data_IF_160379912840
#
_entry.id   IF_160379912840
#
_cell.length_a   1.000
_cell.length_b   1.000
_cell.length_c   1.000
_cell.angle_alpha   90.00
_cell.angle_beta   90.00
_cell.angle_gamma   90.00
#
_symmetry.space_group_name_H-M   'P 1'
#
loop_
_entity.id
_entity.type
_entity.pdbx_description
1 polymer ?
#
# COMPACT_ATOMS: atom_id res chain seq x y z
N UNK A 1 31.54 3.91 -11.52
CA UNK A 1 30.92 5.27 -11.99
C UNK A 1 30.75 5.79 -10.46
N UNK A 2 31.85 6.84 -10.25
CA UNK A 2 30.97 7.55 -9.13
C UNK A 2 30.25 8.43 -9.10
N UNK A 3 29.65 8.56 -8.02
CA UNK A 3 28.15 9.20 -7.35
C UNK A 3 27.78 10.35 -7.90
N UNK A 4 29.03 10.85 -8.45
CA UNK A 4 28.91 12.66 -9.27
C UNK A 4 29.33 12.55 -10.70
N UNK A 5 29.71 10.88 -11.17
CA UNK A 5 29.55 10.61 -12.51
C UNK A 5 28.10 10.10 -12.90
N UNK A 6 27.00 9.37 -12.34
CA UNK A 6 25.71 8.72 -12.16
C UNK A 6 24.79 10.20 -12.04
N UNK A 7 25.43 11.18 -11.52
CA UNK A 7 24.09 12.45 -11.67
C UNK A 7 24.66 13.44 -12.73
N UNK A 8 25.99 12.97 -13.59
CA UNK A 8 25.76 13.89 -14.47
C UNK A 8 25.26 12.86 -15.81
N UNK A 9 25.22 11.55 -15.38
CA UNK A 9 24.87 11.15 -17.53
C UNK A 9 23.20 10.92 -17.02
N UNK A 10 22.75 10.83 -15.45
CA UNK A 10 21.08 11.50 -15.65
C UNK A 10 20.68 12.88 -16.10
N UNK A 11 21.82 13.42 -15.53
CA UNK A 11 21.33 14.68 -15.83
C UNK A 11 21.33 15.48 -17.09
N UNK A 12 22.09 14.80 -18.00
CA UNK A 12 22.53 14.61 -19.47
C UNK A 12 21.18 14.16 -20.03
N UNK A 13 20.89 12.30 -19.62
CA UNK A 13 19.77 12.28 -20.40
C UNK A 13 18.33 12.78 -20.53
N UNK A 14 18.15 13.32 -19.40
CA UNK A 14 17.13 14.34 -18.57
C UNK A 14 16.82 15.46 -19.73
N UNK A 15 17.93 16.56 -19.53
CA UNK A 15 18.57 17.00 -19.99
C UNK A 15 18.14 17.28 -21.35
N UNK A 16 18.85 16.59 -22.33
CA UNK A 16 18.86 15.96 -23.83
C UNK A 16 17.32 15.67 -23.95
N UNK A 17 16.15 14.57 -23.07
CA UNK A 17 14.83 14.31 -23.35
C UNK A 17 13.76 15.39 -23.23
N UNK A 18 14.45 16.15 -22.31
CA UNK A 18 13.21 17.70 -22.05
C UNK A 18 13.76 18.49 -23.21
N UNK A 19 14.76 19.05 -23.72
CA UNK A 19 15.04 19.76 -24.98
C UNK A 19 14.95 19.13 -26.19
N UNK A 20 14.64 17.68 -25.78
CA UNK A 20 14.44 17.20 -27.61
C UNK A 20 15.74 17.10 -28.32
N UNK A 21 16.89 17.27 -27.52
CA UNK A 21 18.37 17.06 -28.75
C UNK A 21 18.74 15.82 -28.40
N UNK A 22 18.33 14.67 -27.39
CA UNK A 22 18.45 13.40 -27.32
C UNK A 22 18.43 12.56 -28.63
N UNK A 23 18.67 11.82 -29.08
CA UNK A 23 19.00 10.99 -30.19
C UNK A 23 19.12 9.46 -29.71
N UNK A 24 18.03 8.85 -30.71
CA UNK A 24 17.98 7.26 -30.52
C UNK A 24 18.92 7.05 -31.19
N UNK A 25 19.93 6.15 -30.74
CA UNK A 25 21.64 5.47 -31.29
C UNK A 25 20.93 4.41 -31.91
N UNK A 26 20.07 3.81 -32.46
CA UNK A 26 19.83 2.67 -33.78
C UNK A 26 19.07 3.50 -34.79
N UNK A 27 18.31 4.62 -34.71
CA UNK A 27 17.75 5.20 -35.98
C UNK A 27 18.71 6.57 -36.38
N UNK A 28 18.92 7.44 -35.41
CA UNK A 28 20.12 8.28 -35.52
C UNK A 28 18.12 9.74 -35.38
N UNK A 29 17.54 9.36 -34.58
CA UNK A 29 16.25 10.29 -35.14
C UNK A 29 16.24 11.01 -33.43
N UNK A 30 15.68 12.41 -33.43
CA UNK A 30 15.70 12.79 -32.08
C UNK A 30 14.33 12.22 -31.28
N UNK A 31 14.56 11.80 -30.10
CA UNK A 31 13.35 10.70 -29.37
C UNK A 31 12.39 12.51 -29.00
N UNK A 32 11.39 12.42 -29.25
CA UNK A 32 10.63 13.35 -28.88
C UNK A 32 9.36 13.34 -27.69
N UNK A 33 8.69 14.47 -26.83
CA UNK A 33 7.60 14.28 -25.80
C UNK A 33 6.71 13.00 -26.45
N UNK A 34 6.38 12.96 -27.89
CA UNK A 34 4.91 11.90 -28.00
C UNK A 34 5.60 10.75 -28.25
N UNK A 35 6.80 10.47 -28.98
CA UNK A 35 7.27 9.04 -28.85
C UNK A 35 7.26 7.82 -27.49
N UNK A 36 6.86 6.76 -28.36
CA UNK A 36 7.06 5.26 -27.47
C UNK A 36 8.68 5.35 -26.65
N UNK A 37 9.21 5.08 -25.90
CA UNK A 37 10.28 5.09 -25.47
C UNK A 37 10.12 3.76 -24.58
N UNK A 38 11.64 3.34 -24.65
CA UNK A 38 12.11 1.63 -23.98
C UNK A 38 13.69 2.57 -23.33
N UNK A 39 13.78 2.31 -22.41
CA UNK A 39 15.17 2.57 -21.56
C UNK A 39 15.70 1.21 -21.04
N UNK A 40 16.78 1.10 -20.90
CA UNK A 40 17.84 0.16 -20.67
C UNK A 40 17.39 -0.02 -18.84
N UNK A 41 17.90 -0.86 -18.38
CA UNK A 41 17.65 -0.89 -16.76
C UNK A 41 18.85 -0.54 -16.32
N UNK A 42 20.24 -1.18 -17.40
CA UNK A 42 21.36 -0.88 -16.70
C UNK A 42 22.09 -0.16 -17.56
N UNK A 43 22.15 0.95 -18.31
CA UNK A 43 22.48 1.96 -18.60
C UNK A 43 21.88 2.87 -18.91
N UNK A 44 20.37 2.70 -18.27
CA UNK A 44 19.39 3.85 -18.82
C UNK A 44 19.59 4.84 -20.11
N UNK A 45 20.06 4.20 -21.52
CA UNK A 45 20.33 4.45 -22.51
C UNK A 45 18.55 4.47 -23.19
N UNK A 46 17.88 5.59 -23.83
CA UNK A 46 16.54 5.76 -24.12
C UNK A 46 16.85 5.28 -25.42
N UNK A 47 15.52 4.74 -25.90
CA UNK A 47 15.75 4.54 -27.36
C UNK A 47 14.04 4.54 -27.59
N UNK A 48 13.75 4.47 -29.18
CA UNK A 48 11.95 4.52 -29.34
C UNK A 48 11.42 3.07 -29.25
N UNK A 49 10.82 2.98 -28.57
CA UNK A 49 10.09 1.35 -28.07
C UNK A 49 10.05 0.44 -29.86
N UNK A 50 9.88 1.01 -31.18
CA UNK A 50 9.96 -0.04 -32.29
C UNK A 50 11.04 -0.11 -32.96
N UNK A 51 12.03 0.52 -32.66
CA UNK A 51 13.45 0.20 -32.26
C UNK A 51 14.36 -0.47 -31.98
N UNK A 52 13.68 -0.58 -30.65
CA UNK A 52 14.25 -1.54 -29.80
C UNK A 52 13.81 -2.86 -30.53
N UNK A 53 12.47 -2.69 -30.58
CA UNK A 53 11.43 -4.24 -30.60
C UNK A 53 12.40 -4.81 -32.04
N UNK A 54 12.27 -4.00 -33.05
CA UNK A 54 12.91 -4.47 -34.19
C UNK A 54 14.62 -5.33 -34.26
N UNK A 55 15.41 -4.36 -33.29
CA UNK A 55 16.54 -5.04 -32.81
C UNK A 55 16.55 -6.16 -32.50
N UNK A 56 15.86 -6.11 -31.13
CA UNK A 56 15.34 -7.59 -29.74
C UNK A 56 15.37 -8.68 -30.97
N UNK A 57 14.08 -8.38 -31.91
CA UNK A 57 14.30 -9.39 -32.76
C UNK A 57 14.92 -9.99 -33.77
N UNK A 58 15.68 -9.21 -34.26
CA UNK A 58 16.85 -9.99 -35.08
C UNK A 58 17.85 -10.10 -34.44
N UNK A 59 17.85 -9.44 -33.35
CA UNK A 59 19.40 -10.50 -32.45
C UNK A 59 19.17 -10.87 -30.97
N UNK A 60 17.81 -11.42 -31.30
CA UNK A 60 17.20 -12.97 -30.29
C UNK A 60 18.24 -14.09 -30.92
N UNK A 61 19.10 -14.43 -29.61
CA UNK A 61 20.31 -15.70 -29.69
C UNK A 61 19.20 -16.82 -29.13
N UNK A 62 19.70 -17.87 -29.69
CA UNK A 62 19.65 -19.42 -29.40
C UNK A 62 19.21 -19.12 -27.82
N UNK A 63 19.96 -19.22 -27.38
CA UNK A 63 19.99 -18.55 -25.00
C UNK A 63 18.44 -18.00 -24.87
N UNK A 64 17.96 -17.75 -25.98
CA UNK A 64 16.40 -16.86 -25.28
C UNK A 64 16.85 -15.40 -25.09
N UNK A 65 17.91 -14.92 -25.75
CA UNK A 65 18.03 -13.10 -24.68
C UNK A 65 18.97 -11.97 -26.09
N UNK A 66 18.75 -10.87 -25.66
CA UNK A 66 19.30 -10.00 -26.76
C UNK A 66 20.16 -8.84 -25.98
N UNK A 67 21.18 -8.48 -26.77
CA UNK A 67 21.87 -7.43 -26.30
C UNK A 67 21.58 -6.14 -26.50
N UNK A 68 21.52 -5.11 -25.77
CA UNK A 68 21.24 -3.56 -25.11
C UNK A 68 22.26 -3.26 -26.53
N UNK A 69 21.73 -2.02 -27.17
CA UNK A 69 22.51 -1.43 -28.43
C UNK A 69 23.66 -0.25 -27.69
N UNK A 70 23.13 0.18 -26.26
CA UNK A 70 24.10 0.81 -25.40
C UNK A 70 24.98 0.04 -24.61
N UNK A 71 24.78 -0.95 -23.96
CA UNK A 71 25.74 -1.29 -23.05
C UNK A 71 25.98 -2.88 -23.36
N UNK A 72 25.57 -3.77 -24.32
CA UNK A 72 25.34 -5.04 -24.66
C UNK A 72 25.37 -5.79 -23.91
N UNK A 73 24.33 -5.22 -22.56
CA UNK A 73 23.92 -6.29 -21.76
C UNK A 73 23.01 -7.18 -22.48
N UNK A 74 22.90 -8.43 -21.40
CA UNK A 74 21.84 -9.38 -21.59
C UNK A 74 20.42 -8.68 -21.44
N UNK A 75 19.26 -8.81 -22.41
CA UNK A 75 17.70 -9.13 -21.55
C UNK A 75 16.88 -10.27 -22.04
N UNK A 76 16.64 -10.85 -21.15
CA UNK A 76 15.75 -12.05 -21.74
C UNK A 76 14.41 -11.89 -21.92
N UNK A 77 13.96 -10.97 -22.54
CA UNK A 77 12.73 -10.47 -22.89
C UNK A 77 12.60 -9.43 -23.79
N UNK A 78 11.85 -9.44 -25.06
CA UNK A 78 11.61 -7.87 -26.18
C UNK A 78 10.54 -7.57 -24.98
N UNK A 79 10.65 -5.94 -25.48
CA UNK A 79 9.99 -4.97 -24.61
C UNK A 79 8.40 -4.81 -25.50
N UNK A 80 7.23 -4.87 -24.72
CA UNK A 80 6.06 -5.22 -25.58
C UNK A 80 5.88 -3.45 -25.24
N UNK A 81 5.53 -3.18 -23.97
CA UNK A 81 5.06 -2.35 -23.43
C UNK A 81 6.49 -0.88 -22.60
N UNK A 82 5.75 0.51 -23.14
CA UNK A 82 6.90 1.74 -23.35
C UNK A 82 6.40 2.34 -21.95
N UNK A 83 7.51 2.75 -21.26
CA UNK A 83 7.38 3.67 -20.31
C UNK A 83 7.05 4.84 -20.53
N UNK A 84 5.74 5.78 -19.82
CA UNK A 84 5.10 6.65 -19.69
C UNK A 84 6.47 7.46 -19.00
N UNK A 85 6.60 9.00 -19.59
CA UNK A 85 7.82 10.00 -18.99
C UNK A 85 6.77 11.04 -18.01
N UNK A 86 7.31 11.01 -17.03
CA UNK A 86 6.78 11.67 -15.44
C UNK A 86 6.54 13.33 -16.21
N UNK A 87 7.36 13.83 -17.41
CA UNK A 87 8.02 15.30 -17.69
C UNK A 87 6.67 15.98 -18.36
N UNK A 88 5.60 15.41 -18.70
CA UNK A 88 4.58 15.86 -19.56
C UNK A 88 3.08 15.08 -19.56
N UNK A 89 2.66 15.15 -18.31
CA UNK A 89 1.73 14.24 -17.98
C UNK A 89 1.12 15.87 -17.11
N UNK A 90 0.27 16.96 -17.92
CA UNK A 90 -1.25 17.10 -17.00
C UNK A 90 -1.83 15.73 -16.32
N UNK A 91 -1.15 15.88 -14.67
CA UNK A 91 -2.04 15.40 -13.93
C UNK A 91 -3.28 15.18 -13.30
N UNK A 92 -3.94 16.37 -14.53
CA UNK A 92 -5.74 16.52 -14.71
C UNK A 92 -6.13 15.50 -14.93
N UNK A 93 -5.54 14.53 -15.69
CA UNK A 93 -6.55 13.59 -16.36
C UNK A 93 -4.93 11.95 -16.85
N UNK A 94 -5.22 11.50 -15.31
CA UNK A 94 -3.51 10.36 -15.26
C UNK A 94 -4.15 9.31 -16.54
N UNK A 95 -3.45 8.65 -17.26
CA UNK A 95 -3.48 7.50 -18.08
C UNK A 95 -4.50 6.56 -16.84
N UNK A 96 -5.24 5.99 -17.34
CA UNK A 96 -5.74 4.39 -17.09
C UNK A 96 -5.06 3.39 -17.82
N UNK A 97 -4.48 2.92 -17.25
CA UNK A 97 -3.77 1.42 -17.42
C UNK A 97 -5.07 0.48 -17.97
N UNK A 98 -6.12 0.38 -17.75
CA UNK A 98 -7.24 -0.68 -17.55
C UNK A 98 -7.07 -1.50 -16.73
N UNK A 99 -6.32 -1.95 -16.31
CA UNK A 99 -6.07 -2.79 -15.27
C UNK A 99 -6.75 -2.72 -14.29
N UNK A 100 -6.59 -3.74 -13.02
CA UNK A 100 -7.12 -3.69 -11.67
C UNK A 100 -5.95 -2.69 -11.14
N UNK A 101 -6.50 -1.03 -10.43
CA UNK A 101 -5.91 -0.89 -9.68
C UNK A 101 -4.96 -1.71 -8.26
N UNK A 102 -5.28 -2.14 -7.33
CA UNK A 102 -4.21 -3.14 -6.93
C UNK A 102 -3.44 -2.27 -5.53
N UNK A 103 -3.71 -0.95 -5.54
CA UNK A 103 -3.04 -0.53 -4.47
C UNK A 103 -3.74 -0.66 -3.65
N UNK A 104 -2.67 -0.71 -2.19
CA UNK A 104 -3.30 -0.34 -0.92
C UNK A 104 -4.23 0.42 -0.29
N UNK A 105 -5.69 0.34 -0.27
CA UNK A 105 -6.57 1.19 0.60
C UNK A 105 -5.79 2.07 1.82
N UNK A 106 -6.27 3.30 2.42
CA UNK A 106 -5.92 4.02 3.48
C UNK A 106 -6.48 3.03 4.32
N UNK A 107 -7.51 2.19 4.13
CA UNK A 107 -7.68 1.42 5.42
C UNK A 107 -6.69 0.14 6.19
N UNK A 108 -5.39 0.31 4.73
CA UNK A 108 -4.43 -0.84 5.18
C UNK A 108 -4.55 -2.02 5.02
N UNK A 109 -5.98 -2.66 4.98
CA UNK A 109 -6.23 -4.21 4.76
C UNK A 109 -6.57 -4.48 3.47
N UNK A 110 -7.46 -3.46 2.72
CA UNK A 110 -7.74 -4.01 1.63
C UNK A 110 -7.11 -3.33 0.48
N UNK A 111 -7.22 -4.06 -0.80
CA UNK A 111 -6.76 -3.68 -2.10
C UNK A 111 -7.61 -2.99 -3.17
N UNK A 112 -7.05 -1.81 -3.82
CA UNK A 112 -8.37 -1.00 -4.25
C UNK A 112 -8.90 -2.17 -5.37
N UNK A 113 -10.09 -2.29 -5.41
CA UNK A 113 -10.44 -3.08 -7.15
C UNK A 113 -11.23 -2.51 -7.99
N UNK A 114 -10.93 -1.07 -7.60
CA UNK A 114 -11.74 -0.13 -9.31
C UNK A 114 -10.48 -0.55 -10.24
N UNK A 115 -10.53 0.22 -11.54
CA UNK A 115 -9.98 0.16 -12.87
C UNK A 115 -8.39 1.43 -11.87
N UNK A 116 -7.42 1.09 -12.79
CA UNK A 116 -6.47 2.06 -12.67
C UNK A 116 -7.13 3.56 -12.63
N UNK A 117 -6.86 4.13 -12.19
CA UNK A 117 -7.21 5.59 -11.80
C UNK A 117 -6.42 6.22 -11.41
N UNK A 118 -6.36 7.77 -12.07
CA UNK A 118 -5.28 8.88 -12.27
C UNK A 118 -5.42 9.23 -10.40
N UNK A 119 -6.53 9.51 -9.62
CA UNK A 119 -6.36 10.25 -8.31
C UNK A 119 -6.37 8.75 -7.46
N UNK A 120 -6.28 9.49 -6.01
CA UNK A 120 -6.41 8.61 -4.86
C UNK A 120 -7.47 8.01 -4.93
N UNK A 121 -7.14 6.48 -4.39
CA UNK A 121 -7.68 5.36 -4.11
C UNK A 121 -9.00 6.21 -3.22
N UNK A 122 -10.02 5.98 -3.38
CA UNK A 122 -11.27 6.19 -2.59
C UNK A 122 -11.36 5.51 -1.58
N UNK A 123 -12.35 5.80 0.03
CA UNK A 123 -12.19 4.88 1.17
C UNK A 123 -12.33 3.51 0.70
N UNK A 124 -12.20 2.62 1.30
CA UNK A 124 -12.61 1.53 1.23
C UNK A 124 -14.22 1.19 1.45
N UNK A 125 -14.71 0.75 0.61
CA UNK A 125 -16.32 0.27 0.54
C UNK A 125 -16.27 -1.21 0.89
N UNK A 126 -15.68 -1.83 1.56
CA UNK A 126 -15.52 -3.24 1.82
C UNK A 126 -16.36 -3.05 3.19
N UNK A 127 -17.89 -3.85 3.30
CA UNK A 127 -18.64 -3.99 4.36
C UNK A 127 -17.45 -5.16 5.19
N UNK A 128 -17.43 -4.42 6.34
CA UNK A 128 -16.72 -6.08 7.65
C UNK A 128 -18.09 -6.07 8.44
N UNK A 129 -18.00 -6.95 9.52
CA UNK A 129 -18.52 -7.36 10.34
C UNK A 129 -18.13 -7.16 11.81
N UNK A 130 -18.15 -6.11 12.45
CA UNK A 130 -17.82 -5.47 13.87
C UNK A 130 -18.90 -6.10 15.04
N UNK A 131 -18.19 -6.37 15.68
CA UNK A 131 -19.00 -7.19 17.20
C UNK A 131 -18.62 -6.44 18.13
N UNK A 132 -19.41 -7.03 19.50
CA UNK A 132 -19.44 -6.28 20.61
C UNK A 132 -18.23 -6.81 21.07
N UNK A 133 -17.62 -6.54 22.37
CA UNK A 133 -16.49 -6.83 23.39
C UNK A 133 -17.26 -8.27 23.94
N UNK A 134 -18.47 -8.43 23.53
CA UNK A 134 -18.96 -10.25 23.89
C UNK A 134 -19.38 -11.08 23.35
N UNK A 135 -19.12 -10.37 21.94
CA UNK A 135 -19.54 -11.05 20.42
C UNK A 135 -21.09 -11.57 20.37
N UNK A 136 -21.87 -11.08 21.36
CA UNK A 136 -22.95 -11.40 20.84
C UNK A 136 -23.88 -10.38 20.23
N UNK A 137 -23.24 -9.13 19.83
CA UNK A 137 -24.13 -8.22 18.84
C UNK A 137 -22.96 -8.39 17.72
N UNK A 138 -23.73 -8.11 16.74
CA UNK A 138 -23.07 -7.57 15.39
C UNK A 138 -23.67 -6.94 14.21
N UNK A 139 -22.85 -5.95 14.51
CA UNK A 139 -23.57 -5.05 12.86
C UNK A 139 -22.68 -4.89 11.60
N UNK A 140 -23.17 -5.13 10.42
CA UNK A 140 -22.18 -4.62 9.54
C UNK A 140 -22.05 -3.33 9.53
N UNK A 141 -20.30 -2.84 8.71
CA UNK A 141 -20.15 -0.97 8.84
C UNK A 141 -18.79 -1.33 7.73
N UNK A 142 -19.24 -0.24 7.21
CA UNK A 142 -17.95 0.09 6.19
C UNK A 142 -16.37 -0.32 6.63
N UNK A 143 -15.48 -0.21 6.38
CA UNK A 143 -14.09 -0.36 6.64
C UNK A 143 -13.50 0.88 7.05
N UNK A 144 -13.25 1.11 7.89
CA UNK A 144 -12.86 2.37 8.53
C UNK A 144 -13.96 3.37 8.73
N UNK A 145 -15.30 2.95 8.70
CA UNK A 145 -16.38 3.41 9.42
C UNK A 145 -16.64 3.50 11.06
N UNK A 146 -15.58 3.76 11.98
CA UNK A 146 -15.83 2.88 13.29
C UNK A 146 -15.03 4.56 14.19
N UNK A 147 -14.57 4.93 14.70
CA UNK A 147 -13.87 5.74 16.13
C UNK A 147 -12.64 5.00 16.39
N UNK A 148 -11.65 5.16 15.27
CA UNK A 148 -10.22 5.16 16.22
C UNK A 148 -10.31 5.08 17.37
N UNK A 149 -9.59 3.87 18.18
CA UNK A 149 -9.27 3.95 19.83
C UNK A 149 -8.03 4.90 19.55
N UNK A 150 -8.10 5.64 20.27
CA UNK A 150 -6.26 6.41 20.43
C UNK A 150 -5.84 5.42 21.72
N UNK A 151 -5.69 4.16 21.73
CA UNK A 151 -4.68 4.25 23.13
C UNK A 151 -3.86 5.13 23.25
N UNK A 152 -3.73 5.49 24.75
CA UNK A 152 -3.06 6.99 25.09
C UNK A 152 -1.70 6.63 24.71
N UNK A 153 -1.03 7.72 24.43
CA UNK A 153 0.31 7.59 24.57
C UNK A 153 0.61 8.49 23.04
N UNK A 154 0.56 9.70 23.58
CA UNK A 154 1.83 10.70 22.01
C UNK A 154 1.53 11.80 22.45
N UNK A 155 1.78 12.78 22.80
CA UNK A 155 1.71 14.72 22.94
C UNK A 155 1.98 14.68 21.94
N UNK A 156 0.49 15.08 20.76
CA UNK A 156 0.81 16.33 20.01
C UNK A 156 -0.59 16.74 19.57
N UNK A 157 -1.20 17.94 20.34
CA UNK A 157 -2.35 18.58 20.02
C UNK A 157 -2.54 18.32 18.73
N UNK A 158 -4.13 17.81 18.49
CA UNK A 158 -5.16 18.72 17.67
C UNK A 158 -6.35 18.07 18.22
N UNK A 159 -7.20 18.69 19.12
CA UNK A 159 -8.43 18.70 19.66
C UNK A 159 -9.14 18.55 18.23
N UNK A 160 -10.37 17.54 17.71
CA UNK A 160 -11.10 17.04 17.53
C UNK A 160 -12.25 17.01 18.44
N UNK A 161 -13.41 17.95 18.39
CA UNK A 161 -14.47 18.16 19.27
C UNK A 161 -15.01 16.86 18.89
N UNK A 162 -15.10 15.67 19.41
CA UNK A 162 -16.49 14.88 19.62
C UNK A 162 -17.27 15.17 19.58
N UNK A 163 -18.16 15.68 18.88
CA UNK A 163 -19.41 15.70 19.00
C UNK A 163 -20.30 14.26 19.34
N UNK A 164 -20.57 13.98 20.25
CA UNK A 164 -21.98 13.41 20.64
C UNK A 164 -22.83 12.46 19.45
N UNK A 165 -22.56 10.86 19.84
CA UNK A 165 -23.33 10.41 18.77
C UNK A 165 -22.47 9.30 18.01
N UNK A 166 -21.40 8.68 18.50
CA UNK A 166 -20.82 7.71 17.90
C UNK A 166 -20.48 6.30 19.09
N UNK A 167 -22.01 5.97 18.67
CA UNK A 167 -21.56 4.45 20.27
C UNK A 167 -20.57 3.43 19.99
N UNK A 168 -19.52 3.13 20.47
CA UNK A 168 -19.05 1.80 20.75
C UNK A 168 -20.29 0.75 20.66
N UNK A 169 -19.61 -0.71 19.62
CA UNK A 169 -20.18 -1.53 19.69
C UNK A 169 -20.89 -2.17 20.72
N UNK A 170 -21.42 -1.39 21.68
CA UNK A 170 -21.44 -2.12 23.21
C UNK A 170 -23.08 -2.37 23.03
N UNK A 171 -23.03 -3.74 23.93
CA UNK A 171 -24.93 -4.21 24.20
C UNK A 171 -24.85 -4.31 25.52
N UNK A 172 -26.66 -4.25 25.79
CA UNK A 172 -26.55 -3.99 27.19
C UNK A 172 -26.49 -5.13 28.08
N UNK A 173 -25.55 -6.45 27.76
CA UNK A 173 -24.94 -7.42 28.64
C UNK A 173 -24.36 -6.75 29.78
N UNK A 174 -24.29 -7.25 31.00
CA UNK A 174 -23.60 -6.61 32.36
C UNK A 174 -22.37 -7.46 32.53
N UNK A 175 -21.32 -7.39 32.08
CA UNK A 175 -20.01 -8.49 32.24
C UNK A 175 -20.03 -8.86 33.93
N UNK A 176 -20.21 -10.09 34.04
CA UNK A 176 -19.80 -10.92 35.19
C UNK A 176 -18.80 -11.25 35.21
N UNK A 177 -17.55 -11.15 34.28
CA UNK A 177 -16.24 -11.83 35.14
C UNK A 177 -15.52 -11.52 36.29
N UNK A 178 -14.75 -12.33 36.74
CA UNK A 178 -13.96 -12.24 38.12
C UNK A 178 -13.77 -11.18 38.04
N UNK A 179 -13.32 -10.23 38.59
CA UNK A 179 -12.40 -9.41 39.19
C UNK A 179 -10.88 -9.75 39.28
N UNK A 180 -9.85 -9.20 39.40
CA UNK A 180 -8.03 -9.66 39.27
C UNK A 180 -8.15 -9.98 40.96
N UNK A 181 -8.94 -9.32 41.90
CA UNK A 181 -8.71 -9.74 43.25
C UNK A 181 -9.49 -10.87 43.39
N UNK A 182 -9.85 -11.71 43.06
CA UNK A 182 -10.55 -13.37 42.47
C UNK A 182 -12.18 -13.12 43.46
N UNK A 183 -12.64 -12.05 44.10
CA UNK A 183 -13.44 -11.95 44.98
C UNK A 183 -14.84 -11.29 44.42
N UNK A 184 -14.56 -10.25 43.88
CA UNK A 184 -15.46 -9.32 43.12
C UNK A 184 -15.95 -9.84 41.53
N UNK A 185 -16.95 -9.25 41.19
CA UNK A 185 -17.51 -9.40 39.65
C UNK A 185 -17.33 -8.30 39.24
N UNK A 186 -17.27 -8.22 37.94
CA UNK A 186 -17.60 -6.98 36.80
C UNK A 186 -18.74 -6.74 37.11
N UNK A 187 -19.09 -5.49 36.86
CA UNK A 187 -20.55 -5.04 36.73
C UNK A 187 -20.94 -4.02 35.61
N UNK A 188 -19.67 -3.75 34.79
CA UNK A 188 -19.65 -2.93 33.44
C UNK A 188 -20.87 -3.80 32.10
N UNK A 189 -21.30 -2.90 31.74
CA UNK A 189 -21.95 -3.03 30.40
C UNK A 189 -20.81 -3.50 29.30
N UNK A 190 -20.82 -4.63 28.83
CA UNK A 190 -20.15 -5.46 27.80
C UNK A 190 -18.68 -4.54 27.36
N UNK A 191 -18.06 -4.79 28.58
CA UNK A 191 -16.60 -4.44 28.79
C UNK A 191 -15.48 -5.49 27.85
N UNK A 192 -14.73 -4.60 27.62
CA UNK A 192 -13.40 -5.50 26.61
C UNK A 192 -13.00 -6.45 27.32
N UNK A 193 -13.33 -6.83 28.21
CA UNK A 193 -12.75 -7.92 28.55
C UNK A 193 -14.42 -9.50 29.18
N UNK A 194 -14.97 -8.73 29.07
CA UNK A 194 -16.80 -10.14 28.42
C UNK A 194 -16.11 -11.33 28.35
N UNK A 195 -15.62 -11.38 27.35
CA UNK A 195 -15.16 -12.60 26.18
C UNK A 195 -14.36 -13.48 26.35
N UNK A 196 -13.17 -12.52 27.50
CA UNK A 196 -12.02 -13.48 28.02
C UNK A 196 -12.79 -14.63 29.15
N UNK A 197 -12.41 -15.95 28.53
CA UNK A 197 -12.75 -17.07 28.90
C UNK A 197 -11.15 -17.36 30.08
N UNK A 198 -12.13 -17.42 31.37
CA UNK A 198 -11.21 -18.16 32.65
C UNK A 198 -11.21 -19.54 31.78
N UNK A 199 -10.27 -19.98 31.03
CA UNK A 199 -9.82 -21.41 30.78
C UNK A 199 -8.71 -21.40 32.14
N UNK A 200 -9.26 -22.05 32.80
CA UNK A 200 -8.82 -23.18 34.22
C UNK A 200 -8.64 -24.54 33.42
N UNK A 201 -7.77 -24.36 32.31
CA UNK A 201 -7.37 -26.02 31.84
C UNK A 201 -6.36 -26.42 33.03
N UNK A 202 -6.58 -27.47 33.76
CA UNK A 202 -5.65 -28.21 34.71
C UNK A 202 -4.34 -28.49 33.47
N UNK A 203 -2.91 -28.07 33.76
CA UNK A 203 -2.15 -28.77 32.93
C UNK A 203 -1.07 -27.71 32.48
N UNK A 204 -0.08 -27.30 32.89
CA UNK A 204 1.35 -26.94 32.64
C UNK A 204 1.90 -26.66 31.07
N UNK A 205 2.56 -25.26 31.80
CA UNK A 205 3.88 -25.01 31.13
C UNK A 205 3.45 -23.81 30.10
N UNK A 206 4.19 -22.02 30.64
CA UNK A 206 4.16 -20.98 29.91
C UNK A 206 3.16 -20.22 30.29
N UNK A 207 2.68 -19.56 31.02
CA UNK A 207 1.25 -18.60 31.16
C UNK A 207 2.31 -17.04 31.07
N UNK A 208 2.41 -16.29 29.98
CA UNK A 208 2.19 -15.31 30.09
C UNK A 208 1.07 -14.59 30.91
N UNK A 209 1.14 -14.38 32.25
CA UNK A 209 0.44 -13.63 33.08
C UNK A 209 -0.47 -12.80 32.37
N UNK A 210 -1.21 -12.90 31.34
CA UNK A 210 -2.04 -11.79 30.39
C UNK A 210 -2.64 -10.60 31.75
N UNK A 211 -2.09 -9.70 32.49
CA UNK A 211 -2.75 -8.51 33.17
C UNK A 211 -4.29 -8.02 32.53
N UNK A 212 -4.85 -8.25 33.31
CA UNK A 212 -6.34 -7.81 32.90
C UNK A 212 -6.75 -6.39 33.30
N UNK A 213 -6.18 -5.73 32.66
CA UNK A 213 -6.42 -4.17 33.05
C UNK A 213 -7.91 -3.39 33.41
N UNK A 214 -8.99 -4.31 32.28
CA UNK A 214 -10.02 -3.85 32.74
C UNK A 214 -11.08 -5.04 33.71
N UNK A 215 -10.54 -5.46 34.53
CA UNK A 215 -10.99 -6.28 35.70
C UNK A 215 -10.09 -5.61 36.77
N UNK A 216 -9.16 -4.88 36.75
CA UNK A 216 -8.34 -4.74 38.04
C UNK A 216 -9.80 -3.93 38.94
N UNK A 217 -9.47 -4.36 40.56
CA UNK A 217 -10.36 -3.83 41.39
C UNK A 217 -10.10 -2.53 41.84
N UNK A 218 -10.92 -1.31 41.74
CA UNK A 218 -10.85 0.03 42.74
C UNK A 218 -10.72 -0.33 44.01
N UNK A 219 -9.87 0.15 44.58
CA UNK A 219 -9.66 0.22 46.11
C UNK A 219 -10.69 0.79 46.86
#
# INVERSE_FOLDING_TARGET
LSLDEIKDVSTSITYGLTTSTYECMICCEVIRPSNKTWSCGVCWAVFHLQCTQKWAQKSFDNAGSWRCPGCQNNSESIPETYQLRCIEVDHSGGKSCESVCGNLLGCGKHYCKKQCHPDDCTRCEVIEIQKCYCGQTEREATCGEGIAIRCCGGESGKSLQVSDSHEELICDRICRGLRTCGKHQCSVRCCPSANKKSSKSRGSASQEEEYDVNHQCVL
#
